data_IF_326507128094
#
_entry.id   IF_326507128094
#
_cell.length_a   1.000
_cell.length_b   1.000
_cell.length_c   1.000
_cell.angle_alpha   90.00
_cell.angle_beta   90.00
_cell.angle_gamma   90.00
#
_symmetry.space_group_name_H-M   'P 1'
#
loop_
_entity.id
_entity.type
_entity.pdbx_description
1 polymer ?
#
# COMPACT_ATOMS: atom_id res chain seq x y z
N UNK A 1 -5.66 -8.47 -3.19
CA UNK A 1 -5.61 -6.86 -2.17
C UNK A 1 -4.84 -5.85 -2.48
N UNK A 2 -5.67 -4.58 -2.25
CA UNK A 2 -4.87 -3.15 -2.76
C UNK A 2 -4.95 -1.95 -1.53
N UNK A 3 -3.12 -1.79 -2.16
CA UNK A 3 -2.56 -0.45 -1.38
C UNK A 3 -3.53 0.62 -2.02
N UNK A 4 -4.18 1.57 -1.19
CA UNK A 4 -4.25 3.20 -1.64
C UNK A 4 -3.47 3.71 -0.87
N UNK A 5 -3.30 5.12 -1.33
CA UNK A 5 -2.53 5.77 -0.93
C UNK A 5 -2.48 7.53 -1.49
N UNK A 6 -3.20 8.05 -0.95
CA UNK A 6 -3.05 9.84 -1.53
C UNK A 6 -1.64 10.53 -0.74
N UNK A 7 -1.27 11.44 -1.42
CA UNK A 7 -0.38 12.23 -1.23
C UNK A 7 -0.60 13.74 -1.55
N UNK A 8 0.44 14.06 -1.12
CA UNK A 8 0.18 15.72 -1.86
C UNK A 8 2.00 16.28 -2.41
N UNK A 9 1.21 16.44 -3.39
CA UNK A 9 2.74 17.00 -4.49
C UNK A 9 3.84 18.10 -3.82
N UNK A 10 3.69 18.02 -2.62
CA UNK A 10 4.94 18.18 -1.48
C UNK A 10 5.80 16.84 -1.18
N UNK A 11 5.76 15.27 -0.99
CA UNK A 11 5.63 14.23 -0.37
C UNK A 11 7.28 14.69 -1.59
N UNK A 12 8.92 14.43 -1.06
CA UNK A 12 9.73 14.47 -1.32
C UNK A 12 10.32 13.22 -2.12
N UNK A 13 9.52 12.08 -2.54
CA UNK A 13 9.85 10.89 -2.66
C UNK A 13 9.21 10.78 -3.77
N UNK A 14 9.97 9.96 -4.94
CA UNK A 14 8.80 9.10 -6.42
C UNK A 14 8.70 8.30 -6.45
N UNK A 15 8.95 7.82 -4.89
CA UNK A 15 8.14 5.90 -4.69
C UNK A 15 8.06 5.82 -3.21
N UNK A 16 7.30 5.34 -2.80
CA UNK A 16 7.31 4.33 -1.35
C UNK A 16 7.30 2.65 -1.64
N UNK A 17 8.12 2.49 -0.45
CA UNK A 17 8.10 1.24 0.24
C UNK A 17 7.61 0.64 1.11
N UNK A 18 6.59 -0.23 1.14
CA UNK A 18 6.02 -0.86 1.96
C UNK A 18 5.94 -2.32 2.25
N UNK A 19 5.73 -2.84 3.54
CA UNK A 19 5.38 -4.04 3.29
C UNK A 19 3.95 -4.81 4.56
N UNK A 20 3.12 -5.73 4.03
CA UNK A 20 2.30 -6.13 5.00
C UNK A 20 2.95 -7.53 6.10
N UNK A 21 2.45 -7.34 7.14
CA UNK A 21 2.81 -8.11 7.55
C UNK A 21 0.92 -8.66 8.39
N UNK A 22 0.99 -9.96 7.97
CA UNK A 22 -0.09 -10.66 8.37
C UNK A 22 -0.17 -11.74 9.76
N UNK A 23 -1.07 -11.97 10.47
CA UNK A 23 -0.99 -12.90 11.66
C UNK A 23 -2.33 -13.37 11.25
N UNK A 24 -2.38 -14.55 11.42
CA UNK A 24 -3.21 -16.00 11.03
C UNK A 24 -3.82 -16.36 11.79
N UNK A 25 -5.03 -17.29 11.98
CA UNK A 25 -5.26 -17.68 12.85
C UNK A 25 -4.32 -18.96 13.41
N UNK A 26 -3.78 -19.28 14.59
CA UNK A 26 -3.24 -20.49 14.75
C UNK A 26 -1.88 -20.65 14.12
N UNK A 27 -1.24 -19.60 13.50
CA UNK A 27 -0.11 -19.33 12.55
C UNK A 27 1.00 -18.67 12.54
N UNK A 28 0.77 -17.82 13.47
CA UNK A 28 1.55 -16.94 13.97
C UNK A 28 1.73 -15.70 13.32
N UNK A 29 2.81 -14.69 12.84
CA UNK A 29 2.93 -13.89 12.13
C UNK A 29 3.95 -14.36 10.88
N UNK A 30 3.67 -13.83 10.07
CA UNK A 30 4.07 -13.54 8.82
C UNK A 30 4.03 -12.35 7.65
N UNK A 31 5.29 -12.46 7.25
CA UNK A 31 5.65 -11.09 6.56
C UNK A 31 5.68 -11.29 4.79
N UNK A 32 5.22 -10.37 4.38
CA UNK A 32 4.70 -10.68 2.32
C UNK A 32 5.61 -10.06 2.40
N UNK A 33 6.23 -9.76 1.37
CA UNK A 33 7.61 -9.18 0.12
C UNK A 33 6.97 -7.68 0.19
N UNK A 34 7.92 -6.93 0.70
CA UNK A 34 8.10 -6.03 0.48
C UNK A 34 7.94 -5.11 -1.00
N UNK A 35 7.52 -4.26 -1.36
CA UNK A 35 7.10 -3.64 -2.50
C UNK A 35 7.09 -2.41 -2.77
N UNK A 36 7.90 -2.14 -3.87
CA UNK A 36 8.28 -0.35 -4.27
C UNK A 36 7.07 -0.49 -4.81
N UNK A 37 6.55 1.22 -4.95
CA UNK A 37 5.10 1.67 -4.98
C UNK A 37 5.78 3.07 -5.63
N UNK A 38 6.22 3.47 -7.44
CA UNK A 38 6.44 4.88 -7.81
C UNK A 38 4.84 5.47 -8.19
N UNK A 39 4.87 6.85 -7.64
CA UNK A 39 4.29 7.58 -7.20
C UNK A 39 4.39 8.76 -8.38
N UNK A 40 5.18 8.78 -9.42
CA UNK A 40 5.86 9.89 -10.45
C UNK A 40 6.88 9.05 -11.06
N UNK A 41 6.93 9.75 -12.06
CA UNK A 41 7.50 9.33 -13.10
C UNK A 41 9.05 9.78 -13.65
N UNK A 42 9.82 9.34 -14.26
CA UNK A 42 11.66 9.63 -13.92
C UNK A 42 11.47 11.47 -14.04
N UNK A 43 10.95 12.35 -14.89
CA UNK A 43 10.43 13.62 -14.33
C UNK A 43 10.58 14.18 -13.15
N UNK A 44 9.49 13.64 -12.57
CA UNK A 44 9.22 13.85 -11.59
C UNK A 44 7.73 14.03 -11.56
N UNK A 45 6.94 13.77 -12.57
CA UNK A 45 5.56 14.34 -12.96
C UNK A 45 5.29 13.00 -11.95
N UNK A 46 4.04 13.67 -11.21
CA UNK A 46 3.18 13.00 -10.31
C UNK A 46 1.96 12.15 -11.28
N UNK A 47 1.87 10.77 -10.68
CA UNK A 47 0.64 9.80 -11.11
C UNK A 47 -0.25 9.67 -10.35
N UNK A 48 -1.24 8.61 -10.95
CA UNK A 48 -2.39 8.96 -10.48
C UNK A 48 -3.75 9.88 -10.31
N UNK A 49 -4.91 9.72 -9.87
CA UNK A 49 -5.62 10.74 -9.92
C UNK A 49 -6.01 11.86 -8.75
N UNK A 50 -6.44 12.87 -9.04
CA UNK A 50 -7.00 13.55 -7.92
C UNK A 50 -7.07 15.20 -8.68
N UNK A 51 -7.52 16.30 -7.38
CA UNK A 51 -7.87 17.44 -7.74
C UNK A 51 -6.14 18.66 -7.28
N UNK A 52 -6.04 19.50 -7.80
CA UNK A 52 -4.73 19.75 -7.82
C UNK A 52 -3.90 19.44 -7.34
N UNK A 53 -3.32 19.52 -6.21
CA UNK A 53 -2.16 19.30 -5.42
C UNK A 53 -2.33 17.78 -4.46
N UNK A 54 -3.23 16.93 -4.96
CA UNK A 54 -3.51 15.53 -4.45
C UNK A 54 -3.81 14.98 -5.23
N UNK A 55 -2.86 13.52 -4.90
CA UNK A 55 -2.73 12.36 -6.07
C UNK A 55 -2.82 11.42 -4.97
N UNK A 56 -4.24 10.06 -5.34
CA UNK A 56 -4.40 9.49 -5.13
C UNK A 56 -3.86 7.71 -6.06
N UNK A 57 -3.61 6.98 -5.59
CA UNK A 57 -2.68 5.60 -5.85
C UNK A 57 -3.80 4.44 -5.67
N UNK A 58 -3.92 3.66 -6.14
CA UNK A 58 -4.24 2.54 -6.09
C UNK A 58 -3.48 0.94 -6.69
N UNK A 59 -2.66 0.46 -6.18
CA UNK A 59 -1.48 -0.62 -6.30
C UNK A 59 -2.36 -1.76 -5.95
N UNK A 60 -1.66 -2.93 -6.95
CA UNK A 60 -2.04 -4.35 -6.44
C UNK A 60 -1.20 -5.00 -5.62
N UNK A 61 -1.02 -4.99 -4.31
CA UNK A 61 0.19 -5.47 -3.24
C UNK A 61 -0.22 -7.00 -3.63
N UNK A 62 -1.15 -7.74 -3.39
CA UNK A 62 -0.71 -9.05 -3.52
C UNK A 62 -2.31 -9.64 -4.92
N UNK A 63 -2.31 -10.06 -6.03
CA UNK A 63 -3.01 -10.94 -6.92
C UNK A 63 -3.14 -12.33 -5.97
N UNK A 64 -4.28 -12.91 -5.99
CA UNK A 64 -4.78 -13.96 -5.81
C UNK A 64 -4.27 -14.69 -4.50
N UNK A 65 -4.63 -13.41 -3.40
CA UNK A 65 -4.61 -13.78 -2.26
C UNK A 65 -5.49 -14.74 -1.77
N UNK A 66 -5.64 -16.15 -1.24
CA UNK A 66 -6.12 -16.73 -0.45
C UNK A 66 -6.01 -16.47 1.50
N UNK A 67 -7.34 -16.66 1.67
CA UNK A 67 -6.82 -16.65 3.24
C UNK A 67 -7.23 -18.34 3.22
N UNK A 68 -6.23 -18.77 4.03
CA UNK A 68 -5.72 -20.39 4.07
C UNK A 68 -6.59 -20.89 5.11
N UNK A 69 -7.52 -20.10 6.36
CA UNK A 69 -7.81 -20.25 7.31
C UNK A 69 -9.10 -19.93 7.53
N UNK A 70 -10.21 -20.28 8.15
CA UNK A 70 -11.46 -19.28 8.85
C UNK A 70 -11.05 -18.91 10.24
N UNK A 71 -11.09 -17.75 10.37
CA UNK A 71 -10.70 -16.94 11.96
C UNK A 71 -10.51 -15.31 11.19
N UNK A 72 -10.01 -14.81 12.59
CA UNK A 72 -9.51 -13.35 12.83
C UNK A 72 -8.35 -13.25 12.29
N UNK A 73 -8.15 -12.12 11.00
CA UNK A 73 -7.27 -11.89 10.63
C UNK A 73 -6.20 -10.72 11.31
N UNK A 74 -5.10 -10.35 11.60
CA UNK A 74 -4.90 -9.04 11.73
C UNK A 74 -3.16 -9.00 10.83
N UNK A 75 -4.07 -7.62 10.10
CA UNK A 75 -3.04 -7.11 8.99
C UNK A 75 -2.58 -5.69 9.17
N UNK A 76 -1.17 -5.87 9.17
CA UNK A 76 -0.19 -4.10 9.67
C UNK A 76 0.55 -4.40 8.34
N UNK A 77 0.55 -2.78 8.38
CA UNK A 77 0.87 -2.12 7.22
C UNK A 77 2.14 -1.20 7.08
N UNK A 78 3.47 -1.53 6.98
CA UNK A 78 4.88 -0.51 7.27
C UNK A 78 4.73 0.37 6.13
N UNK A 79 5.37 1.16 5.72
CA UNK A 79 6.34 1.54 5.29
C UNK A 79 7.64 1.55 5.94
N UNK A 80 8.43 1.26 4.95
CA UNK A 80 10.03 1.23 4.89
C UNK A 80 11.12 2.17 4.10
N UNK A 81 10.40 3.14 4.32
CA UNK A 81 11.21 4.79 4.07
C UNK A 81 12.53 4.88 5.08
N UNK A 82 13.15 5.65 4.27
CA UNK A 82 14.26 6.36 6.12
C UNK A 82 13.63 7.29 7.01
N UNK A 83 12.72 7.81 5.95
CA UNK A 83 12.05 8.97 7.39
C UNK A 83 10.92 8.08 7.75
N UNK A 84 10.98 8.81 9.57
CA UNK A 84 9.49 8.15 10.44
C UNK A 84 8.12 8.80 10.23
N UNK A 85 8.45 10.24 9.64
CA UNK A 85 7.34 10.77 9.28
C UNK A 85 7.13 11.35 8.08
N UNK A 86 6.77 10.59 7.47
CA UNK A 86 6.38 10.84 5.85
C UNK A 86 5.58 12.47 5.27
N UNK A 87 6.01 13.38 4.96
CA UNK A 87 5.87 14.86 4.83
C UNK A 87 4.80 14.80 3.89
N UNK A 88 3.74 15.02 3.47
CA UNK A 88 2.39 15.06 2.36
C UNK A 88 2.15 13.26 2.02
N UNK A 89 2.21 13.01 2.91
CA UNK A 89 1.48 11.31 2.78
C UNK A 89 -0.20 12.18 3.92
N UNK A 90 -1.10 11.53 3.36
CA UNK A 90 -2.39 11.93 3.98
C UNK A 90 -3.06 10.63 4.23
N UNK A 91 -2.91 9.91 3.53
CA UNK A 91 -3.88 8.87 3.93
C UNK A 91 -3.20 7.42 2.83
N UNK A 92 -3.30 6.74 3.99
CA UNK A 92 -3.01 5.25 3.95
C UNK A 92 -3.83 4.11 3.72
N UNK A 93 -4.57 3.37 3.18
CA UNK A 93 -5.68 2.21 3.45
C UNK A 93 -5.33 0.77 2.37
N UNK A 94 -5.64 -0.17 2.85
CA UNK A 94 -5.64 -1.58 2.52
C UNK A 94 -7.32 -1.67 2.41
N UNK A 95 -7.28 -1.62 1.10
CA UNK A 95 -8.37 -2.38 0.55
C UNK A 95 -8.15 -3.99 0.08
N UNK A 96 -9.25 -4.89 0.38
CA UNK A 96 -9.54 -6.24 0.68
C UNK A 96 -10.81 -6.32 0.17
N UNK A 97 -10.90 -7.04 -1.01
CA UNK A 97 -12.33 -7.50 -1.57
C UNK A 97 -12.28 -8.74 -2.36
N UNK A 98 -13.53 -9.68 -2.59
CA UNK A 98 -13.42 -10.85 -3.04
C UNK A 98 -13.01 -10.58 -4.40
N UNK A 99 -12.45 -11.94 -4.48
CA UNK A 99 -11.70 -12.04 -6.36
C UNK A 99 -13.07 -11.78 -7.20
N UNK A 100 -12.74 -10.89 -7.86
CA UNK A 100 -14.00 -11.39 -9.11
C UNK A 100 -14.26 -12.51 -9.89
N UNK A 101 -15.04 -13.42 -9.27
CA UNK A 101 -15.06 -14.60 -10.41
C UNK A 101 -15.43 -13.83 -11.64
N UNK A 102 -14.34 -13.75 -12.41
CA UNK A 102 -14.58 -14.15 -14.17
C UNK A 102 -14.87 -15.40 -14.65
#
# INVERSE_FOLDING_TARGET
MMFNLRHKGNYPYRNIWVQLIREAPNEGVSKLKKKEFKLAEKDGRWTGNGLGNIYDHRFPIKQNFRFGRKGTYEIKMVHLMREDNLKGIMDVGLRISKSAQL
#
